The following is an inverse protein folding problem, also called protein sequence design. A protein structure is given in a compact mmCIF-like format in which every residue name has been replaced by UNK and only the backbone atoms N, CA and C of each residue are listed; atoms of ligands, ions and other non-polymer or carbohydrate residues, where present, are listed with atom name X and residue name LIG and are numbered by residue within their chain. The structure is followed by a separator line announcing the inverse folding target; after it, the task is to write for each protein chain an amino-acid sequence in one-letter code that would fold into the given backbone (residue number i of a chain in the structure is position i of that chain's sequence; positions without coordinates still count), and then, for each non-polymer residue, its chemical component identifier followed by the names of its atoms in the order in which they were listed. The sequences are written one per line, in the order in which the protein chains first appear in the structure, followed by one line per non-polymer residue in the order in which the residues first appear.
data_IF_444499414682
#
_entry.id   IF_444499414682
#
_cell.length_a   1.000
_cell.length_b   1.000
_cell.length_c   1.000
_cell.angle_alpha   90.00
_cell.angle_beta   90.00
_cell.angle_gamma   90.00
#
_symmetry.space_group_name_H-M   'P 1'
#
loop_
_entity.id
_entity.type
_entity.pdbx_description
1 polymer ?
#
# COMPACT_ATOMS: atom_id res chain seq x y z
N UNK A 1 -13.94 11.24 -6.59
CA UNK A 1 -13.61 10.54 -6.10
C UNK A 1 -12.85 10.54 -4.79
N UNK A 2 -13.24 9.78 -3.70
CA UNK A 2 -12.43 10.20 -2.42
C UNK A 2 -10.98 9.24 -2.69
N UNK A 3 -10.63 8.04 -2.89
CA UNK A 3 -9.71 7.58 -2.93
C UNK A 3 -8.69 7.81 -4.08
N UNK A 4 -8.68 8.62 -4.70
CA UNK A 4 -7.61 9.52 -5.57
C UNK A 4 -7.28 10.25 -5.10
N UNK A 5 -7.62 11.15 -3.82
CA UNK A 5 -7.46 11.89 -3.50
C UNK A 5 -6.80 11.91 -2.24
N UNK A 6 -5.61 11.00 -2.08
CA UNK A 6 -4.73 11.35 -0.78
C UNK A 6 -3.87 12.18 -0.78
N UNK A 7 -3.38 12.47 0.74
CA UNK A 7 -2.26 12.83 1.07
C UNK A 7 -1.08 13.26 0.37
N UNK A 8 -0.62 13.22 -0.23
CA UNK A 8 1.45 12.89 -0.39
C UNK A 8 1.97 11.97 0.20
N UNK A 9 2.01 12.45 1.38
CA UNK A 9 2.84 12.10 2.52
C UNK A 9 1.71 10.66 3.49
N UNK A 10 1.14 10.66 2.81
CA UNK A 10 0.73 8.94 2.67
C UNK A 10 0.02 8.20 1.46
N UNK A 11 1.14 8.63 0.52
CA UNK A 11 1.14 7.44 -0.86
C UNK A 11 2.41 6.68 -0.03
N UNK A 12 2.05 5.22 0.05
CA UNK A 12 2.65 4.51 0.54
C UNK A 12 1.93 2.95 0.15
N UNK A 13 3.02 1.52 0.37
CA UNK A 13 2.45 0.20 0.22
C UNK A 13 1.36 -0.01 -1.12
N UNK A 14 0.22 -0.10 -1.28
CA UNK A 14 -0.48 -0.30 -2.70
C UNK A 14 0.06 1.14 -3.67
N UNK A 15 0.01 2.32 -2.73
CA UNK A 15 0.43 3.65 -3.63
C UNK A 15 1.60 3.94 -4.17
N UNK A 16 2.62 3.32 -3.89
CA UNK A 16 4.03 3.16 -3.96
C UNK A 16 4.41 4.06 -5.46
N UNK A 17 3.70 3.39 -6.19
CA UNK A 17 3.66 3.87 -8.07
C UNK A 17 3.16 4.78 -8.13
N UNK A 18 1.89 5.13 -7.61
CA UNK A 18 1.28 6.82 -7.85
C UNK A 18 2.42 7.92 -8.06
N UNK A 19 2.89 7.58 -7.29
CA UNK A 19 3.87 8.89 -7.16
C UNK A 19 4.91 9.03 -8.34
N UNK A 20 4.90 7.91 -9.10
CA UNK A 20 5.60 8.23 -10.45
C UNK A 20 4.82 8.46 -11.47
N UNK A 21 3.43 8.97 -11.05
CA UNK A 21 2.07 8.90 -11.98
C UNK A 21 2.17 8.71 -13.21
N UNK A 22 2.27 7.64 -13.39
CA UNK A 22 2.47 6.45 -14.80
C UNK A 22 1.03 5.14 -14.80
N UNK A 23 0.76 5.13 -13.78
CA UNK A 23 -0.80 4.23 -13.20
C UNK A 23 -1.49 4.79 -12.48
N UNK A 24 -2.96 4.77 -12.60
CA UNK A 24 -3.79 5.29 -11.84
C UNK A 24 -4.19 3.91 -10.52
N UNK A 25 -3.85 4.45 -8.89
CA UNK A 25 -4.28 3.63 -7.95
C UNK A 25 -5.63 4.75 -7.05
N UNK A 26 -5.80 3.60 -6.71
CA UNK A 26 -7.44 4.45 -5.58
C UNK A 26 -7.07 3.42 -4.51
N UNK A 27 -6.83 4.16 -3.49
CA UNK A 27 -6.06 3.27 -2.39
C UNK A 27 -6.59 3.76 -0.81
N UNK A 28 -6.49 2.98 0.02
CA UNK A 28 -6.60 3.48 1.42
C UNK A 28 -5.70 2.74 2.23
N UNK A 29 -5.06 3.58 3.03
CA UNK A 29 -3.87 3.24 4.32
C UNK A 29 -4.91 3.66 5.55
N UNK A 30 -3.93 2.50 6.76
CA UNK A 30 -4.90 2.65 7.75
C UNK A 30 -3.69 1.61 9.10
N UNK A 31 -3.85 2.53 10.34
CA UNK A 31 -3.31 2.22 11.19
C UNK A 31 -3.37 2.61 12.55
N UNK A 32 -2.96 2.16 13.51
CA UNK A 32 -3.49 1.82 15.07
C UNK A 32 -2.36 1.10 15.75
N UNK A 33 -2.53 1.09 16.80
CA UNK A 33 -1.32 0.80 18.10
C UNK A 33 -2.55 0.11 18.64
N UNK A 34 -2.02 -1.21 18.94
CA UNK A 34 -3.13 -2.10 19.88
C UNK A 34 -2.67 -2.40 21.12
N UNK A 35 -2.91 -1.44 21.90
CA UNK A 35 -1.93 -0.76 23.17
C UNK A 35 -2.62 -2.51 24.12
N UNK A 36 -4.00 -2.43 23.88
CA UNK A 36 -4.47 -3.65 25.14
C UNK A 36 -4.41 -4.47 24.83
N UNK A 37 -3.75 -5.34 23.52
CA UNK A 37 -3.83 -6.83 23.65
C UNK A 37 -2.25 -7.35 23.54
N UNK A 38 -1.33 -6.27 22.26
CA UNK A 38 0.16 -7.12 22.40
C UNK A 38 1.11 -5.64 21.68
N UNK A 39 0.72 -4.67 22.52
CA UNK A 39 1.02 -3.25 22.41
C UNK A 39 2.02 -2.63 20.62
N UNK A 40 1.61 -3.43 19.54
CA UNK A 40 1.84 -4.05 18.27
C UNK A 40 0.76 -2.90 17.46
N UNK A 41 2.04 -2.44 16.14
CA UNK A 41 1.74 -1.71 15.04
C UNK A 41 0.59 -2.56 14.16
N UNK A 42 -0.45 -2.24 13.91
CA UNK A 42 -1.46 -2.69 12.78
C UNK A 42 -1.21 -1.77 11.75
N UNK A 43 -0.70 -1.49 10.18
CA UNK A 43 0.04 -0.91 9.61
C UNK A 43 -0.23 -1.65 7.76
N UNK A 44 -1.42 -0.95 7.52
CA UNK A 44 -2.18 -2.28 6.18
C UNK A 44 -2.37 -0.92 5.22
N UNK A 45 -2.75 -1.22 3.93
CA UNK A 45 -2.47 -0.92 2.67
C UNK A 45 -3.29 -1.16 1.46
N UNK A 46 -4.26 -0.90 1.34
CA UNK A 46 -5.52 -1.74 0.62
C UNK A 46 -5.64 -0.61 -0.75
N UNK A 47 -5.89 -0.93 -2.24
CA UNK A 47 -6.29 -0.36 -3.40
C UNK A 47 -6.52 -1.28 -4.33
N UNK A 48 -6.54 -0.31 -5.26
CA UNK A 48 -6.63 -1.10 -6.99
C UNK A 48 -5.90 -0.18 -7.51
N UNK A 49 -4.72 -0.71 -8.85
CA UNK A 49 -4.05 -0.26 -9.41
C UNK A 49 -4.19 -0.82 -10.87
N UNK A 50 -4.16 -0.23 -11.49
CA UNK A 50 -4.75 0.18 -13.14
C UNK A 50 -3.45 0.71 -13.71
N UNK A 51 -2.92 0.11 -15.15
CA UNK A 51 -1.53 1.05 -16.19
C UNK A 51 -0.99 0.39 -16.58
N UNK A 52 -0.11 0.58 -17.40
CA UNK A 52 1.15 -0.36 -17.71
C UNK A 52 0.54 -1.84 -17.77
N UNK A 53 -0.18 -2.14 -18.14
CA UNK A 53 -0.60 -3.90 -18.45
C UNK A 53 -1.12 -4.61 -17.11
N UNK A 54 -1.40 -3.20 -16.32
CA UNK A 54 -1.65 -4.20 -15.25
C UNK A 54 -2.88 -3.66 -14.47
N UNK A 55 -3.89 -4.64 -13.90
CA UNK A 55 -4.95 -4.71 -12.97
C UNK A 55 -5.24 -5.38 -12.10
N UNK A 56 -4.89 -4.86 -10.87
CA UNK A 56 -5.26 -6.04 -9.66
C UNK A 56 -5.77 -4.48 -8.54
N UNK A 57 -6.03 -6.05 -7.49
CA UNK A 57 -6.79 -5.28 -6.26
C UNK A 57 -5.19 -6.07 -5.52
N UNK A 58 -5.18 -5.03 -4.00
CA UNK A 58 -4.23 -5.63 -3.03
C UNK A 58 -4.76 -5.38 -1.82
N UNK A 59 -4.77 -6.00 -0.94
CA UNK A 59 -4.78 -6.09 0.64
C UNK A 59 -3.18 -6.21 1.34
N UNK A 60 -2.28 -5.32 2.08
CA UNK A 60 -1.21 -5.72 2.51
C UNK A 60 -1.37 -5.54 4.19
N UNK A 61 -1.39 -6.56 4.95
CA UNK A 61 -1.65 -6.34 6.47
C UNK A 61 -0.52 -7.12 7.09
N UNK A 62 -0.04 -6.10 7.97
CA UNK A 62 1.09 -6.10 8.77
C UNK A 62 0.48 -5.94 10.54
N UNK A 63 1.27 -6.50 11.21
CA UNK A 63 1.57 -6.19 12.62
C UNK A 63 2.79 -6.08 12.80
N UNK A 64 3.70 -4.84 13.57
CA UNK A 64 4.95 -5.01 13.84
C UNK A 64 5.14 -3.56 15.12
N UNK A 65 6.44 -3.76 15.37
CA UNK A 65 6.77 -3.44 16.63
C UNK A 65 6.73 -1.72 16.87
N UNK A 66 6.94 -1.24 15.43
CA UNK A 66 6.62 0.70 15.42
C UNK A 66 5.65 0.56 14.08
N UNK A 67 5.42 1.94 14.12
CA UNK A 67 4.19 2.53 13.04
C UNK A 67 5.16 2.94 11.57
N UNK A 68 6.63 3.20 12.12
CA UNK A 68 7.68 3.28 11.02
C UNK A 68 8.17 2.28 10.31
N UNK A 69 8.29 0.73 10.81
CA UNK A 69 8.56 -0.28 10.71
C UNK A 69 7.37 -0.88 9.55
N UNK A 70 6.55 -0.71 10.30
CA UNK A 70 5.04 -1.65 9.44
C UNK A 70 4.77 -0.30 7.64
N UNK A 71 4.86 0.74 8.16
CA UNK A 71 5.20 1.56 6.80
C UNK A 71 6.46 1.00 5.92
N UNK A 72 7.09 1.19 6.58
CA UNK A 72 8.34 0.26 5.73
C UNK A 72 8.13 -1.08 4.96
N UNK A 73 7.78 -1.60 5.94
CA UNK A 73 7.44 -2.86 5.84
C UNK A 73 6.24 -3.24 4.08
N UNK A 74 5.21 -2.20 4.41
CA UNK A 74 4.08 -2.61 3.66
C UNK A 74 4.47 -1.71 2.22
N UNK A 75 5.16 -0.55 2.31
CA UNK A 75 5.78 -0.32 0.71
C UNK A 75 6.70 -0.76 0.05
N UNK A 76 7.35 -1.72 0.67
CA UNK A 76 8.11 -2.47 0.10
C UNK A 76 7.69 -3.69 -0.71
N UNK A 77 6.74 -4.08 0.39
CA UNK A 77 5.62 -5.30 -0.32
C UNK A 77 4.38 -4.27 -1.77
N UNK A 78 4.39 -3.56 -1.49
CA UNK A 78 3.39 -2.76 -2.48
C UNK A 78 4.48 -2.31 -3.84
N UNK A 79 5.74 -1.74 -3.70
CA UNK A 79 6.56 -2.03 -4.85
C UNK A 79 7.04 -3.56 -5.52
N UNK A 80 7.00 -4.34 -4.78
CA UNK A 80 7.45 -5.97 -5.22
C UNK A 80 6.27 -6.29 -5.82
N UNK A 81 5.48 -6.12 -5.54
CA UNK A 81 3.94 -6.27 -6.24
C UNK A 81 4.03 -5.95 -7.39
N UNK A 82 4.14 -4.50 -7.46
CA UNK A 82 4.38 -3.45 -8.76
C UNK A 82 5.17 -4.31 -9.83
N UNK A 83 6.27 -4.56 -9.42
CA UNK A 83 7.36 -4.95 -10.29
C UNK A 83 6.80 -6.67 -10.85
N UNK A 84 6.22 -7.36 -9.85
CA UNK A 84 6.08 -8.64 -10.24
C UNK A 84 5.24 -8.80 -11.36
N UNK A 85 3.93 -8.35 -10.68
CA UNK A 85 2.79 -8.41 -11.72
C UNK A 85 2.78 -7.46 -13.07
N UNK A 86 3.94 -6.76 -13.43
CA UNK A 86 4.00 -6.58 -14.69
C UNK A 86 4.65 -7.84 -16.00
N UNK A 87 4.88 -8.91 -15.21
CA UNK A 87 5.39 -9.97 -16.09
C UNK A 87 4.45 -11.41 -16.08
N UNK A 88 2.92 -11.31 -15.36
CA UNK A 88 2.10 -12.22 -15.00
C UNK A 88 0.83 -12.25 -15.31
N UNK A 89 0.57 -11.05 -15.90
CA UNK A 89 -0.95 -11.02 -16.88
C UNK A 89 -1.04 -10.52 -18.31
N UNK A 90 -0.08 -10.91 -19.00
CA UNK A 90 -0.11 -10.80 -20.30
C UNK A 90 -0.37 -12.04 -21.21
#
# INVERSE_FOLDING_TARGET
DLMSRTNPGHTWGVGHDRERNVVHVSMKNGWVQFKSIDNLWGVNSMGYVQGKGRSYVAAIMSRMPTFDEGRALVDAIGADLFDILEGELA
#
